data_IF_607050169051
#
_entry.id   IF_607050169051
#
_cell.length_a   1.000
_cell.length_b   1.000
_cell.length_c   1.000
_cell.angle_alpha   90.00
_cell.angle_beta   90.00
_cell.angle_gamma   90.00
#
_symmetry.space_group_name_H-M   'P 1'
#
loop_
_entity.id
_entity.type
_entity.pdbx_description
1 polymer ?
#
# COMPACT_ATOMS: atom_id res chain seq x y z
N UNK A 1 10.84 -19.11 -7.66
CA UNK A 1 11.07 -19.49 -6.21
C UNK A 1 10.96 -17.95 -5.20
N UNK A 2 10.76 -16.87 -5.49
CA UNK A 2 10.52 -15.74 -4.43
C UNK A 2 9.39 -15.11 -4.27
N UNK A 3 8.22 -15.59 -4.27
CA UNK A 3 6.69 -15.16 -3.87
C UNK A 3 6.20 -14.99 -2.48
N UNK A 4 7.21 -16.33 -1.58
CA UNK A 4 6.66 -16.45 -0.34
C UNK A 4 7.82 -15.80 0.57
N UNK A 5 9.10 -15.51 -0.03
CA UNK A 5 9.40 -14.23 0.67
C UNK A 5 9.39 -13.17 1.09
N UNK A 6 8.51 -12.67 -0.17
CA UNK A 6 8.32 -11.19 -0.37
C UNK A 6 6.82 -11.20 0.75
N UNK A 7 6.25 -12.43 0.36
CA UNK A 7 5.17 -11.55 1.01
C UNK A 7 4.96 -12.01 2.70
N UNK A 8 6.09 -12.99 3.44
CA UNK A 8 6.76 -12.91 4.33
C UNK A 8 7.62 -11.71 5.15
N UNK A 9 7.73 -10.86 4.47
CA UNK A 9 8.65 -9.63 4.07
C UNK A 9 7.38 -8.64 4.49
N UNK A 10 6.39 -8.43 3.97
CA UNK A 10 5.59 -7.18 3.76
C UNK A 10 4.77 -7.45 4.95
N UNK A 11 4.19 -8.73 5.42
CA UNK A 11 3.64 -9.28 6.71
C UNK A 11 4.74 -8.59 7.99
N UNK A 12 5.58 -8.48 8.19
CA UNK A 12 6.81 -8.04 9.42
C UNK A 12 6.57 -6.95 9.13
N UNK A 13 6.62 -6.29 8.07
CA UNK A 13 6.76 -4.41 7.88
C UNK A 13 5.31 -3.78 8.60
N UNK A 14 4.22 -4.36 8.03
CA UNK A 14 3.37 -4.37 8.46
C UNK A 14 2.81 -4.45 10.39
N UNK A 15 3.22 -5.66 10.79
CA UNK A 15 3.41 -5.92 11.95
C UNK A 15 4.57 -4.59 12.93
N UNK A 16 5.55 -4.82 12.46
CA UNK A 16 6.45 -3.41 12.59
C UNK A 16 5.90 -1.80 12.79
N UNK A 17 5.02 -1.98 12.05
CA UNK A 17 4.39 -0.66 11.70
C UNK A 17 3.59 -0.28 12.89
N UNK A 18 2.47 -1.30 12.68
CA UNK A 18 1.50 -1.34 13.96
C UNK A 18 2.43 -0.96 15.51
N UNK A 19 3.27 -1.82 15.71
CA UNK A 19 4.04 -2.00 17.09
C UNK A 19 4.50 -0.33 17.10
N UNK A 20 5.46 0.20 16.19
CA UNK A 20 5.14 2.19 16.32
C UNK A 20 4.27 2.89 16.20
N UNK A 21 2.95 2.50 15.34
CA UNK A 21 2.22 3.73 16.02
C UNK A 21 1.48 3.17 17.36
N UNK A 22 0.95 2.24 17.86
CA UNK A 22 0.84 1.89 19.08
C UNK A 22 1.99 2.77 20.26
N UNK A 23 2.88 2.34 19.95
CA UNK A 23 4.01 3.38 21.06
C UNK A 23 3.97 4.95 20.77
N UNK A 24 3.75 5.09 19.65
CA UNK A 24 3.49 6.50 19.28
C UNK A 24 2.50 7.53 19.86
N UNK A 25 1.16 6.70 19.89
CA UNK A 25 -0.30 6.07 20.35
C UNK A 25 0.04 6.58 21.93
N UNK A 26 0.89 5.42 22.91
CA UNK A 26 1.12 6.26 23.77
C UNK A 26 1.60 7.23 24.42
N UNK A 27 2.96 7.73 23.80
CA UNK A 27 3.73 8.58 23.97
C UNK A 27 2.75 9.86 23.73
N UNK A 28 2.34 9.54 22.62
CA UNK A 28 0.94 10.93 22.12
C UNK A 28 0.38 11.36 23.40
N UNK A 29 -0.45 10.25 24.20
CA UNK A 29 -0.94 10.70 24.82
C UNK A 29 -1.03 10.98 26.35
N UNK A 30 0.39 10.85 26.39
CA UNK A 30 1.89 10.49 27.74
C UNK A 30 1.90 12.10 27.60
N UNK A 31 2.64 12.96 26.67
CA UNK A 31 2.81 14.15 26.69
C UNK A 31 2.01 15.07 26.96
N UNK A 32 0.59 15.07 26.98
CA UNK A 32 -0.09 16.15 27.39
C UNK A 32 -0.09 16.08 29.00
N UNK A 33 0.28 15.23 29.62
CA UNK A 33 0.05 15.00 31.24
C UNK A 33 1.24 16.32 31.56
N UNK A 34 2.74 16.18 31.13
CA UNK A 34 3.64 16.84 31.50
C UNK A 34 2.83 18.60 31.21
N UNK A 35 2.37 18.50 29.91
CA UNK A 35 1.90 20.32 29.48
C UNK A 35 0.54 20.46 30.47
N UNK A 36 -0.23 19.89 30.88
CA UNK A 36 -1.39 20.07 31.18
C UNK A 36 -0.91 20.43 32.91
N UNK A 37 -0.07 19.56 33.62
CA UNK A 37 0.57 19.97 34.50
C UNK A 37 1.08 21.27 34.60
N UNK A 38 2.25 21.63 34.14
CA UNK A 38 2.84 22.27 33.98
C UNK A 38 1.89 24.05 34.19
N UNK A 39 0.97 24.14 33.79
CA UNK A 39 -0.34 25.08 33.98
C UNK A 39 -1.25 24.93 33.37
N UNK A 40 -2.39 25.13 34.26
CA UNK A 40 -4.25 25.50 32.96
C UNK A 40 -4.44 26.68 34.07
N UNK A 41 -4.79 27.52 32.83
CA UNK A 41 -5.02 27.57 31.83
C UNK A 41 -3.65 27.45 30.87
N UNK A 42 -3.52 26.24 29.59
CA UNK A 42 -2.33 26.17 29.26
C UNK A 42 -2.29 27.80 28.14
N UNK A 43 -0.67 28.33 28.30
CA UNK A 43 0.15 29.14 27.35
C UNK A 43 0.23 28.83 25.94
N UNK A 44 -0.20 30.26 24.97
CA UNK A 44 0.49 30.07 23.82
C UNK A 44 1.17 28.82 23.62
N UNK A 45 2.51 28.61 23.79
CA UNK A 45 3.38 27.82 24.09
C UNK A 45 2.95 26.19 24.87
N UNK A 46 2.33 26.52 25.45
CA UNK A 46 1.59 25.18 25.68
C UNK A 46 0.57 24.61 24.85
N UNK A 47 -0.21 25.32 24.62
CA UNK A 47 -1.41 25.15 23.14
C UNK A 47 -0.77 24.64 21.91
N UNK A 48 0.66 24.93 21.30
CA UNK A 48 1.36 24.50 20.58
C UNK A 48 1.95 22.78 20.69
N UNK A 49 2.25 22.58 21.99
CA UNK A 49 2.65 21.16 22.25
C UNK A 49 1.89 20.66 22.35
N UNK A 50 0.15 21.01 22.97
CA UNK A 50 -1.28 20.24 22.48
C UNK A 50 -1.59 19.99 21.21
N UNK A 51 -1.35 21.06 20.34
CA UNK A 51 -1.64 20.57 19.12
C UNK A 51 -0.65 19.97 18.30
N UNK A 52 0.31 19.68 18.76
CA UNK A 52 1.13 18.64 18.08
C UNK A 52 1.51 17.42 18.60
N UNK A 53 1.14 16.96 19.80
CA UNK A 53 0.37 15.90 20.37
C UNK A 53 -0.61 15.48 19.98
N UNK A 54 -1.86 16.18 19.67
CA UNK A 54 -3.35 15.58 19.41
C UNK A 54 -3.01 15.53 17.39
N UNK A 55 -2.42 15.74 17.17
CA UNK A 55 -2.02 15.56 15.77
C UNK A 55 -1.05 14.17 15.73
N UNK A 56 -0.18 14.14 16.41
CA UNK A 56 0.81 12.82 16.63
C UNK A 56 -0.49 11.54 17.03
N UNK A 57 -0.93 12.04 18.11
CA UNK A 57 -2.49 10.82 18.85
C UNK A 57 -3.45 10.66 17.10
N UNK A 58 -3.27 11.85 16.80
CA UNK A 58 -4.57 11.00 15.62
C UNK A 58 -3.75 10.39 14.62
N UNK A 59 -2.48 10.89 13.74
CA UNK A 59 -1.49 10.38 13.32
C UNK A 59 -1.82 8.60 13.45
N UNK A 60 -0.93 8.26 14.54
CA UNK A 60 -1.08 7.10 15.36
C UNK A 60 -2.74 6.32 15.13
N UNK A 61 -3.63 6.68 15.59
CA UNK A 61 -4.80 6.42 15.48
C UNK A 61 -5.03 6.05 14.16
N UNK A 62 -5.21 6.61 12.77
CA UNK A 62 -5.14 6.97 11.63
C UNK A 62 -4.12 5.71 11.04
N UNK A 63 -3.18 5.39 11.32
CA UNK A 63 -1.74 4.69 11.39
C UNK A 63 -2.46 3.10 11.60
N UNK A 64 -3.59 2.63 12.41
CA UNK A 64 -3.91 1.10 12.14
C UNK A 64 -5.13 1.33 10.83
N UNK A 65 -5.87 2.61 10.88
CA UNK A 65 -6.51 2.02 9.48
C UNK A 65 -6.21 2.51 8.19
N UNK A 66 -4.96 3.05 8.25
CA UNK A 66 -3.58 3.04 7.32
C UNK A 66 -3.94 2.20 5.87
N UNK A 67 -4.02 0.47 6.42
CA UNK A 67 -3.93 -0.58 5.97
C UNK A 67 -4.69 -1.07 4.87
N UNK A 68 -6.34 -0.62 5.44
CA UNK A 68 -7.84 -0.59 4.41
C UNK A 68 -7.66 0.23 3.62
N UNK A 69 -7.03 1.53 3.18
CA UNK A 69 -7.70 2.38 1.83
C UNK A 69 -6.51 3.23 1.40
N UNK A 70 -5.91 3.51 0.21
CA UNK A 70 -5.20 4.58 -0.67
C UNK A 70 -5.35 5.65 0.08
N UNK A 71 -6.63 6.20 0.64
CA UNK A 71 -6.68 7.78 1.16
C UNK A 71 -5.96 7.67 2.47
N UNK A 72 -6.54 6.78 3.45
CA UNK A 72 -6.12 7.04 4.44
C UNK A 72 -4.59 6.67 4.47
N UNK A 73 -3.82 6.51 3.52
CA UNK A 73 -2.11 6.08 3.62
C UNK A 73 -2.11 7.59 3.01
N UNK A 74 -1.99 8.34 2.17
CA UNK A 74 -1.89 9.71 2.21
C UNK A 74 -1.97 10.63 3.13
N UNK A 75 -3.16 10.63 4.16
CA UNK A 75 -3.80 11.15 5.30
C UNK A 75 -2.70 11.04 6.29
N UNK A 76 -2.75 9.73 6.68
CA UNK A 76 -1.40 9.30 7.53
C UNK A 76 -0.18 10.09 7.33
N UNK A 77 0.44 9.85 5.90
CA UNK A 77 2.04 10.16 5.78
C UNK A 77 1.89 11.93 5.92
N UNK A 78 0.91 12.22 5.25
CA UNK A 78 0.78 13.85 5.46
C UNK A 78 0.82 13.97 7.53
N UNK A 79 -0.31 13.55 7.84
CA UNK A 79 -0.14 13.91 9.88
C UNK A 79 1.37 13.76 10.21
N UNK A 80 1.76 12.47 10.16
CA UNK A 80 3.52 12.32 10.13
C UNK A 80 4.29 12.86 9.87
N UNK A 81 4.13 13.90 8.68
CA UNK A 81 4.91 15.46 8.19
C UNK A 81 5.22 16.13 9.30
N UNK A 82 3.67 16.28 9.49
CA UNK A 82 3.04 17.60 9.76
C UNK A 82 3.50 17.55 11.31
N UNK A 83 3.55 16.65 11.87
CA UNK A 83 4.02 16.14 13.31
C UNK A 83 5.16 16.26 13.36
N UNK A 84 6.11 15.54 12.51
CA UNK A 84 7.29 15.64 12.43
C UNK A 84 8.27 16.98 12.96
N UNK A 85 7.35 17.94 11.73
CA UNK A 85 7.91 19.29 11.78
C UNK A 85 7.01 20.23 13.07
N UNK A 86 6.01 20.06 13.57
CA UNK A 86 6.13 20.25 14.57
C UNK A 86 6.62 19.96 15.85
N UNK A 87 7.41 18.65 15.69
CA UNK A 87 8.25 18.11 17.11
C UNK A 87 9.66 18.33 17.10
N UNK A 88 10.13 18.77 15.24
CA UNK A 88 11.31 19.43 15.79
C UNK A 88 11.26 20.80 16.09
N UNK A 89 10.19 22.16 15.81
CA UNK A 89 10.27 23.03 16.41
C UNK A 89 10.04 23.35 17.62
N UNK A 90 9.09 22.24 17.86
CA UNK A 90 9.26 22.01 19.49
C UNK A 90 10.87 21.50 20.69
N UNK A 91 11.29 21.10 19.66
CA UNK A 91 13.01 20.33 20.26
C UNK A 91 13.70 21.48 20.40
N UNK A 92 13.22 22.18 19.17
CA UNK A 92 14.33 23.06 18.91
C UNK A 92 14.25 24.65 19.62
N UNK A 93 12.68 24.90 19.99
CA UNK A 93 11.84 25.88 20.95
C UNK A 93 12.40 25.43 22.39
N UNK A 94 12.88 24.63 23.01
CA UNK A 94 12.86 24.00 24.36
C UNK A 94 14.66 24.06 24.33
N UNK A 95 15.56 23.72 23.64
CA UNK A 95 16.67 23.82 23.67
C UNK A 95 17.18 24.84 23.32
N UNK A 96 16.93 25.67 22.25
CA UNK A 96 17.69 26.98 21.88
C UNK A 96 17.10 27.98 22.94
N UNK A 97 16.05 28.11 23.64
CA UNK A 97 15.47 29.06 24.12
C UNK A 97 14.72 28.75 25.72
N UNK A 98 15.81 27.90 26.12
CA UNK A 98 15.50 27.07 27.64
C UNK A 98 14.67 27.90 28.43
N UNK A 99 15.66 29.17 28.88
CA UNK A 99 15.01 30.16 29.82
C UNK A 99 13.88 30.88 29.47
N UNK A 100 13.93 31.20 27.92
CA UNK A 100 12.48 31.95 28.08
C UNK A 100 11.34 31.09 27.56
N UNK A 101 11.54 29.66 27.23
CA UNK A 101 10.61 28.58 26.86
C UNK A 101 9.85 28.36 28.71
N UNK A 102 11.03 28.34 29.63
CA UNK A 102 10.56 28.55 31.07
C UNK A 102 9.77 29.47 31.27
N UNK A 103 10.60 30.73 30.89
CA UNK A 103 9.45 31.90 31.47
C UNK A 103 8.21 32.05 30.70
N UNK A 104 7.94 31.40 29.21
CA UNK A 104 6.64 31.73 28.93
C UNK A 104 5.53 31.06 29.53
N UNK A 105 6.17 29.66 30.13
CA UNK A 105 5.21 28.65 31.01
C UNK A 105 4.33 29.51 32.40
N UNK A 106 5.24 30.39 32.95
CA UNK A 106 4.64 31.03 34.05
C UNK A 106 4.20 30.06 35.17
N UNK A 107 4.89 28.74 35.21
CA UNK A 107 4.55 28.11 35.80
C UNK A 107 4.63 28.77 37.25
N UNK A 108 3.65 28.27 38.16
CA UNK A 108 3.57 29.02 39.67
C UNK A 108 4.24 27.71 40.56
N UNK A 109 4.64 26.32 39.96
CA UNK A 109 5.37 25.25 40.27
C UNK A 109 6.85 26.13 40.77
N UNK A 110 7.79 24.96 41.39
CA UNK A 110 8.98 25.41 41.98
C UNK A 110 9.54 25.28 40.74
N UNK A 111 11.06 25.96 40.62
CA UNK A 111 11.79 26.06 38.97
C UNK A 111 12.64 25.06 38.65
N UNK A 112 12.46 24.30 39.39
CA UNK A 112 13.40 23.07 39.89
C UNK A 112 12.38 21.76 38.76
N UNK A 113 11.10 21.27 39.50
CA UNK A 113 9.97 20.58 38.71
C UNK A 113 9.71 21.39 37.42
N UNK A 114 9.47 22.79 37.42
CA UNK A 114 8.46 23.08 35.79
C UNK A 114 9.99 22.65 35.27
N UNK A 115 11.27 23.29 35.44
CA UNK A 115 12.42 22.20 34.65
C UNK A 115 12.95 20.65 34.05
N UNK A 116 12.13 20.32 35.17
CA UNK A 116 12.28 18.56 34.70
C UNK A 116 11.41 18.37 34.04
N UNK A 117 10.30 18.99 34.13
CA UNK A 117 8.53 18.76 33.60
C UNK A 117 9.13 19.05 31.80
N UNK A 118 9.80 19.71 31.42
CA UNK A 118 10.26 20.79 30.48
C UNK A 118 11.05 19.85 29.66
N UNK A 119 11.94 19.26 30.95
CA UNK A 119 13.21 18.59 29.78
C UNK A 119 12.40 17.05 29.52
N UNK A 120 11.94 16.74 30.28
CA UNK A 120 10.79 15.43 30.05
C UNK A 120 9.94 15.54 28.95
N UNK A 121 8.94 16.76 28.57
CA UNK A 121 8.43 17.25 26.89
C UNK A 121 9.56 17.12 26.23
N UNK A 122 10.60 17.62 26.09
CA UNK A 122 11.62 17.58 25.30
C UNK A 122 12.04 16.29 24.74
N UNK A 123 12.42 15.50 25.59
CA UNK A 123 12.82 14.38 26.03
C UNK A 123 11.70 13.24 25.09
N UNK A 124 10.30 13.57 25.76
CA UNK A 124 9.42 12.67 25.20
C UNK A 124 9.27 12.95 23.38
N UNK A 125 9.40 14.40 23.28
CA UNK A 125 9.03 15.00 21.60
C UNK A 125 10.52 13.90 20.36
N UNK A 126 11.39 14.48 21.31
CA UNK A 126 12.81 13.68 20.98
C UNK A 126 12.47 11.77 20.40
N UNK A 127 11.87 11.09 21.24
CA UNK A 127 11.74 9.80 21.02
C UNK A 127 10.52 9.66 20.30
N UNK A 128 9.34 10.81 20.43
CA UNK A 128 7.97 10.39 19.38
C UNK A 128 9.01 10.81 18.11
N UNK A 129 9.55 11.73 17.96
CA UNK A 129 10.42 12.29 16.56
C UNK A 129 11.17 10.80 15.63
N UNK A 130 11.68 10.53 16.80
CA UNK A 130 12.81 9.45 16.35
C UNK A 130 11.97 7.84 15.35
N UNK A 131 10.52 8.33 16.64
CA UNK A 131 9.68 6.56 16.18
C UNK A 131 8.76 7.05 15.08
N UNK A 132 8.49 8.82 14.46
CA UNK A 132 7.70 8.76 13.80
C UNK A 132 8.76 9.20 12.11
N UNK A 133 9.97 9.29 12.56
CA UNK A 133 10.62 9.01 11.36
C UNK A 133 10.86 7.46 10.95
N UNK A 134 10.92 6.88 11.79
CA UNK A 134 10.84 5.20 11.65
C UNK A 134 9.56 4.90 10.72
N UNK A 135 8.26 5.24 11.41
CA UNK A 135 7.14 4.84 10.74
C UNK A 135 6.90 5.32 9.00
N UNK A 136 7.61 6.57 8.89
CA UNK A 136 7.74 7.14 7.92
C UNK A 136 8.72 6.19 6.71
N UNK A 137 9.93 5.55 7.14
CA UNK A 137 10.61 4.41 6.41
C UNK A 137 9.94 3.84 6.36
N UNK A 138 9.42 2.94 7.13
CA UNK A 138 8.36 1.51 7.09
C UNK A 138 7.44 1.85 6.02
N UNK A 139 6.72 2.92 6.53
CA UNK A 139 5.57 3.12 5.26
C UNK A 139 5.55 3.50 3.92
N UNK A 140 6.71 4.12 3.76
CA UNK A 140 7.54 4.16 2.27
C UNK A 140 8.20 2.87 1.94
N UNK A 141 8.99 1.90 2.83
CA UNK A 141 9.23 0.26 2.21
C UNK A 141 7.83 -0.27 2.16
N UNK A 142 6.55 -0.35 3.06
CA UNK A 142 5.62 -0.97 2.55
C UNK A 142 4.87 -0.66 1.23
N UNK A 143 5.13 0.85 0.79
CA UNK A 143 4.48 1.23 -0.19
C UNK A 143 5.04 0.44 -1.68
N UNK A 144 6.63 0.32 -1.28
CA UNK A 144 7.48 -0.21 -2.41
C UNK A 144 7.37 -1.89 -2.75
N UNK A 145 6.68 -2.14 -1.35
CA UNK A 145 6.23 -3.42 -1.47
C UNK A 145 5.18 -3.91 -1.95
N UNK A 146 4.12 -3.32 -1.66
CA UNK A 146 2.73 -3.26 -2.42
C UNK A 146 3.04 -3.16 -3.68
N UNK A 147 3.54 -1.87 -4.12
CA UNK A 147 3.89 -1.75 -5.82
C UNK A 147 4.17 -2.89 -6.55
N UNK A 148 5.46 -3.11 -5.79
CA UNK A 148 6.44 -4.56 -6.70
C UNK A 148 5.32 -5.80 -6.47
N UNK A 149 4.55 -6.05 -5.04
CA UNK A 149 3.89 -6.98 -5.31
C UNK A 149 2.18 -7.09 -6.18
N UNK A 150 1.86 -5.67 -6.22
CA UNK A 150 0.97 -5.07 -8.07
C UNK A 150 1.63 -5.61 -9.13
N UNK A 151 2.74 -5.21 -9.78
CA UNK A 151 3.44 -5.11 -10.53
C UNK A 151 3.67 -7.24 -10.95
N UNK A 152 4.09 -7.40 -9.85
CA UNK A 152 3.73 -8.96 -9.89
C UNK A 152 2.42 -9.68 -10.23
N UNK A 153 1.48 -9.41 -9.78
CA UNK A 153 0.32 -9.82 -10.15
C UNK A 153 0.13 -9.24 -11.39
N UNK A 154 -0.26 -8.19 -11.71
CA UNK A 154 0.06 -7.97 -13.24
C UNK A 154 0.92 -8.79 -14.41
N UNK A 155 1.92 -8.67 -14.18
CA UNK A 155 3.06 -9.61 -14.87
C UNK A 155 2.30 -11.04 -14.47
N UNK A 156 2.12 -11.82 -13.59
CA UNK A 156 1.12 -12.98 -13.82
C UNK A 156 -0.25 -13.10 -13.94
N UNK A 157 -0.91 -12.07 -14.02
CA UNK A 157 -2.36 -11.84 -15.33
C UNK A 157 -1.90 -11.88 -16.65
N UNK A 158 -0.88 -11.17 -16.78
CA UNK A 158 -1.03 -11.06 -18.30
C UNK A 158 -0.14 -12.08 -18.88
N UNK A 159 0.53 -12.68 -18.34
CA UNK A 159 1.14 -14.24 -18.63
C UNK A 159 0.02 -15.36 -19.03
N UNK A 160 -0.99 -15.51 -17.75
CA UNK A 160 -2.34 -16.43 -17.82
C UNK A 160 -2.96 -15.76 -19.47
N UNK A 161 -3.43 -14.53 -19.33
CA UNK A 161 -3.86 -14.23 -20.72
C UNK A 161 -3.35 -14.61 -21.94
N UNK A 162 -1.99 -14.52 -21.82
CA UNK A 162 -0.95 -14.34 -23.05
C UNK A 162 -1.49 -16.36 -23.24
N UNK A 163 -1.12 -17.09 -22.09
CA UNK A 163 -1.07 -18.69 -22.48
C UNK A 163 -2.87 -19.02 -22.69
N UNK A 164 -4.10 -18.69 -22.66
CA UNK A 164 -5.27 -18.14 -22.48
C UNK A 164 -5.34 -18.27 -24.09
N UNK A 165 -5.05 -16.85 -24.82
CA UNK A 165 -4.76 -16.44 -26.01
C UNK A 165 -4.08 -17.62 -26.52
N UNK A 166 -2.91 -17.84 -26.68
CA UNK A 166 -1.78 -18.54 -27.29
C UNK A 166 -2.78 -20.22 -27.73
N UNK A 167 -3.45 -20.63 -26.78
CA UNK A 167 -4.38 -21.93 -26.98
C UNK A 167 -5.87 -21.55 -27.40
N UNK A 168 -6.61 -20.60 -27.42
CA UNK A 168 -7.71 -20.31 -28.10
C UNK A 168 -7.03 -20.18 -29.53
N UNK A 169 -6.22 -19.70 -29.92
CA UNK A 169 -5.18 -19.29 -31.38
C UNK A 169 -4.81 -20.96 -32.18
N UNK A 170 -4.79 -21.20 -31.49
CA UNK A 170 -4.44 -23.27 -31.59
C UNK A 170 -5.64 -23.71 -32.06
N UNK A 171 -6.72 -23.79 -30.76
CA UNK A 171 -7.98 -24.03 -30.98
C UNK A 171 -8.65 -24.02 -32.48
N UNK A 172 -8.39 -22.65 -32.77
CA UNK A 172 -9.07 -21.95 -33.89
C UNK A 172 -8.06 -22.60 -35.06
N UNK A 173 -6.89 -22.33 -35.03
CA UNK A 173 -6.06 -22.83 -36.56
C UNK A 173 -6.38 -24.37 -36.99
N UNK A 174 -6.57 -25.47 -35.27
CA UNK A 174 -7.05 -26.50 -35.35
C UNK A 174 -8.09 -27.27 -36.43
N UNK A 175 -9.05 -26.52 -35.95
CA UNK A 175 -10.76 -26.06 -36.60
C UNK A 175 -10.58 -25.80 -37.78
N UNK A 176 -9.66 -24.75 -38.34
CA UNK A 176 -9.92 -24.23 -40.02
C UNK A 176 -9.70 -25.34 -40.60
N UNK A 177 -8.04 -25.72 -39.86
CA UNK A 177 -7.57 -27.17 -40.60
C UNK A 177 -8.47 -28.41 -40.88
N UNK A 178 -9.70 -28.77 -39.98
CA UNK A 178 -10.08 -29.56 -39.59
C UNK A 178 -11.49 -29.56 -40.89
N UNK A 179 -12.25 -27.93 -40.91
CA UNK A 179 -12.91 -27.84 -41.82
C UNK A 179 -12.83 -27.85 -43.47
N UNK A 180 -11.10 -27.30 -43.27
CA UNK A 180 -10.69 -27.75 -44.84
C UNK A 180 -10.77 -29.41 -45.63
N UNK A 181 -10.26 -30.21 -44.68
CA UNK A 181 -9.50 -31.18 -44.54
C UNK A 181 -11.35 -31.76 -45.04
N UNK A 182 -12.33 -31.46 -44.44
CA UNK A 182 -13.79 -32.13 -44.11
C UNK A 182 -14.70 -31.65 -45.79
N UNK A 183 -14.06 -30.04 -46.35
CA UNK A 183 -14.53 -29.77 -47.31
C UNK A 183 -13.98 -30.31 -48.63
N UNK A 184 -12.39 -30.76 -48.12
CA UNK A 184 -11.67 -31.92 -49.44
C UNK A 184 -12.42 -33.00 -49.84
N UNK A 185 -12.24 -33.69 -48.13
CA UNK A 185 -12.89 -34.75 -48.46
C UNK A 185 -14.50 -34.73 -49.01
N UNK A 186 -15.44 -34.17 -48.84
CA UNK A 186 -16.79 -34.16 -49.36
C UNK A 186 -16.64 -33.67 -50.91
N UNK A 187 -15.57 -32.67 -51.50
CA UNK A 187 -15.09 -32.41 -52.82
C UNK A 187 -15.33 -33.81 -53.70
N UNK A 188 -14.24 -34.63 -53.40
CA UNK A 188 -13.81 -36.08 -53.54
C UNK A 188 -14.91 -36.85 -53.67
N UNK A 189 -15.91 -37.18 -52.60
CA UNK A 189 -16.86 -37.63 -52.75
C UNK A 189 -17.60 -37.20 -53.82
N UNK A 190 -18.33 -35.60 -53.82
CA UNK A 190 -19.29 -35.77 -54.90
C UNK A 190 -18.36 -35.71 -56.62
N UNK A 191 -16.91 -35.42 -56.85
CA UNK A 191 -16.72 -35.98 -57.83
C UNK A 191 -16.64 -37.39 -58.41
N UNK A 192 -16.51 -38.27 -57.23
CA UNK A 192 -16.69 -40.02 -57.64
C UNK A 192 -18.52 -40.08 -57.59
N UNK A 193 -18.98 -39.78 -57.29
CA UNK A 193 -20.43 -39.79 -57.26
C UNK A 193 -21.02 -39.50 -58.87
N UNK A 194 -20.46 -37.76 -59.15
CA UNK A 194 -20.22 -37.66 -60.80
C UNK A 194 -19.80 -38.42 -61.58
N UNK A 195 -18.60 -38.80 -61.45
CA UNK A 195 -18.20 -39.59 -62.31
C UNK A 195 -18.15 -40.90 -62.35
N UNK A 196 -18.66 -41.70 -61.36
CA UNK A 196 -19.94 -43.19 -61.32
C UNK A 196 -21.19 -42.84 -62.16
N UNK A 197 -22.24 -41.94 -61.97
CA UNK A 197 -22.93 -41.37 -62.40
C UNK A 197 -23.01 -41.40 -64.28
N UNK A 198 -21.84 -40.46 -64.79
CA UNK A 198 -21.89 -40.82 -65.69
C UNK A 198 -21.38 -42.20 -66.21
N UNK A 199 -20.69 -42.54 -65.44
CA UNK A 199 -19.96 -44.24 -66.37
C UNK A 199 -21.32 -45.25 -66.24
N UNK A 200 -22.30 -44.80 -65.59
CA UNK A 200 -23.60 -46.06 -65.59
C UNK A 200 -24.31 -45.24 -66.88
N UNK A 201 -24.48 -43.81 -66.48
CA UNK A 201 -24.96 -43.41 -68.14
C UNK A 201 -24.55 -43.91 -69.49
N UNK A 202 -23.22 -43.77 -69.44
CA UNK A 202 -22.44 -44.44 -70.67
C UNK A 202 -23.02 -45.87 -71.05
N UNK A 203 -23.29 -46.64 -69.74
CA UNK A 203 -23.36 -48.00 -69.60
C UNK A 203 -24.59 -48.57 -70.41
N UNK A 204 -25.74 -47.63 -69.91
CA UNK A 204 -27.67 -47.83 -70.15
C UNK A 204 -27.27 -47.69 -71.77
N UNK A 205 -26.22 -46.15 -72.48
CA UNK A 205 -26.26 -46.13 -73.70
C UNK A 205 -25.79 -47.46 -75.02
N UNK A 206 -25.36 -48.61 -74.43
CA UNK A 206 -24.63 -49.20 -75.24
C UNK A 206 -25.06 -50.82 -74.89
N UNK A 207 -26.51 -50.76 -73.77
CA UNK A 207 -27.33 -52.63 -73.93
C UNK A 207 -28.24 -51.50 -74.62
N UNK A 208 -28.57 -50.91 -75.46
CA UNK A 208 -30.10 -50.38 -76.08
C UNK A 208 -29.73 -50.07 -77.37
N UNK A 209 -29.28 -51.57 -78.08
CA UNK A 209 -29.63 -51.37 -79.59
C UNK A 209 -29.94 -52.77 -79.55
#
# INVERSE_FOLDING_TARGET
MAPSKLRNSCSFLNILLSFFNFILFILSAASLAPIISLKLPPTSLGCAFIIVSCISFLSAFIGFFSQLTQFCYLTHLSLLLASSLGQILGILALYTKEKLSLAMFKSPRDPREAKFLVRLECGVLMVMFVMQFGAIILTCAMHRCWVRDYEGLEAERNATETKRRQIIARVQEDSIAESARIAEFKGKEMDEKIKNKYGQQMKTDLEGN
#
